data_IF_310607350696
#
_entry.id   IF_310607350696
#
_cell.length_a   1.000
_cell.length_b   1.000
_cell.length_c   1.000
_cell.angle_alpha   90.00
_cell.angle_beta   90.00
_cell.angle_gamma   90.00
#
_symmetry.space_group_name_H-M   'P 1'
#
loop_
_entity.id
_entity.type
_entity.pdbx_description
1 polymer ?
#
# COMPACT_ATOMS: atom_id res chain seq x y z
N UNK A 1 -5.42 -6.77 -10.34
CA UNK A 1 -5.43 -5.12 -10.18
C UNK A 1 -4.16 -4.97 -9.39
N UNK A 2 -3.69 -3.57 -8.90
CA UNK A 2 -2.71 -3.26 -8.21
C UNK A 2 -3.37 -3.20 -7.00
N UNK A 3 -2.12 -4.09 -5.81
CA UNK A 3 -2.34 -3.67 -4.38
C UNK A 3 -1.30 -2.34 -4.21
N UNK A 4 -1.64 -1.94 -3.26
CA UNK A 4 -0.68 -0.72 -2.72
C UNK A 4 -0.46 -0.97 -1.19
N UNK A 5 0.50 -1.55 -0.75
CA UNK A 5 1.11 -1.85 0.68
C UNK A 5 2.09 -0.53 1.19
N UNK A 6 1.22 0.23 2.07
CA UNK A 6 2.71 1.27 2.79
C UNK A 6 2.36 1.82 4.03
N UNK A 7 3.39 2.41 4.41
CA UNK A 7 3.19 3.22 5.99
C UNK A 7 4.64 3.19 6.10
N UNK A 8 4.77 4.28 7.29
CA UNK A 8 5.90 4.83 7.88
C UNK A 8 6.10 4.15 9.39
N UNK A 9 6.76 3.37 9.19
CA UNK A 9 6.78 2.83 10.62
C UNK A 9 6.99 4.05 12.03
N UNK A 10 6.64 3.98 13.28
CA UNK A 10 6.23 4.70 14.33
C UNK A 10 7.18 4.03 15.26
N UNK A 11 7.64 5.46 16.28
CA UNK A 11 8.66 4.89 17.34
C UNK A 11 8.48 3.85 17.92
N UNK A 12 7.25 2.87 18.76
CA UNK A 12 7.39 2.12 19.45
C UNK A 12 7.29 1.15 18.48
N UNK A 13 7.28 0.87 17.13
CA UNK A 13 6.73 -0.45 16.08
C UNK A 13 8.35 -0.99 15.59
N UNK A 14 7.52 -2.13 15.40
CA UNK A 14 9.05 -2.55 14.18
C UNK A 14 9.34 -1.81 12.95
N UNK A 15 10.85 -2.02 12.78
CA UNK A 15 11.24 -1.41 11.73
C UNK A 15 11.16 0.07 12.10
N UNK A 16 11.15 0.71 13.04
CA UNK A 16 11.24 2.26 13.56
C UNK A 16 13.25 2.47 13.30
N UNK A 17 13.52 3.44 12.45
CA UNK A 17 14.53 3.24 12.22
C UNK A 17 15.80 2.85 11.10
N UNK A 18 14.72 2.29 10.41
CA UNK A 18 15.39 1.73 9.59
C UNK A 18 14.65 1.49 7.89
N UNK A 19 13.58 2.78 8.15
CA UNK A 19 12.78 3.31 7.09
C UNK A 19 13.78 4.84 5.99
N UNK A 20 13.53 5.39 5.45
CA UNK A 20 13.53 6.19 4.62
C UNK A 20 12.28 6.82 3.98
N UNK A 21 12.18 7.62 5.31
CA UNK A 21 10.44 8.69 5.06
C UNK A 21 10.38 9.45 3.52
N UNK A 22 11.12 10.05 3.29
CA UNK A 22 11.55 10.42 2.14
C UNK A 22 11.46 9.47 0.87
N UNK A 23 11.79 8.96 0.78
CA UNK A 23 12.53 7.57 -0.02
C UNK A 23 10.56 7.24 0.08
N UNK A 24 10.14 7.13 0.99
CA UNK A 24 8.66 6.47 1.59
C UNK A 24 7.83 7.33 0.68
N UNK A 25 7.50 8.37 1.17
CA UNK A 25 7.20 9.21 0.22
C UNK A 25 7.31 9.93 -1.35
N UNK A 26 8.20 10.50 -1.99
CA UNK A 26 8.23 10.06 -3.10
C UNK A 26 8.11 9.34 -3.98
N UNK A 27 8.30 7.68 -3.22
CA UNK A 27 7.77 6.20 -3.87
C UNK A 27 6.11 6.23 -3.68
N UNK A 28 5.41 6.68 -3.03
CA UNK A 28 4.08 6.92 -2.95
C UNK A 28 3.21 7.91 -4.02
N UNK A 29 3.92 8.90 -4.25
CA UNK A 29 3.77 10.34 -4.79
C UNK A 29 3.55 9.24 -6.21
N UNK A 30 5.39 9.15 -6.49
CA UNK A 30 5.72 8.26 -8.18
C UNK A 30 4.09 7.30 -8.34
N UNK A 31 3.89 6.47 -7.26
CA UNK A 31 3.28 5.27 -7.99
C UNK A 31 1.90 5.99 -8.10
N UNK A 32 1.06 6.90 -7.43
CA UNK A 32 -0.17 7.56 -7.47
C UNK A 32 -0.04 8.19 -8.89
N UNK A 33 0.83 8.77 -9.18
CA UNK A 33 1.31 9.89 -10.13
C UNK A 33 1.01 8.79 -11.56
N UNK A 34 1.81 7.76 -11.54
CA UNK A 34 1.98 6.97 -12.42
C UNK A 34 0.70 5.98 -13.03
N UNK A 35 0.00 5.69 -11.95
CA UNK A 35 -1.00 4.81 -12.01
C UNK A 35 -2.28 5.74 -12.85
N UNK A 36 -2.42 6.92 -12.03
CA UNK A 36 -3.35 8.29 -12.64
C UNK A 36 -2.94 8.04 -14.18
N UNK A 37 -1.94 8.50 -14.65
CA UNK A 37 -1.32 8.52 -15.94
C UNK A 37 -1.61 7.45 -16.97
N UNK A 38 -1.99 6.51 -16.71
CA UNK A 38 -1.54 5.63 -16.92
C UNK A 38 -2.87 4.46 -17.43
N UNK A 39 -3.75 5.63 -16.30
CA UNK A 39 -5.33 4.83 -15.61
C UNK A 39 -5.35 3.17 -15.05
N UNK A 40 -4.57 2.99 -14.50
CA UNK A 40 -4.26 2.20 -14.00
C UNK A 40 -5.52 1.74 -12.28
N UNK A 41 -6.14 0.71 -12.00
CA UNK A 41 -6.87 0.51 -10.79
C UNK A 41 -6.01 -0.10 -9.62
N UNK A 42 -6.02 0.92 -8.95
CA UNK A 42 -5.09 0.20 -7.30
C UNK A 42 -6.06 0.09 -6.38
N UNK A 43 -6.06 -0.51 -5.45
CA UNK A 43 -6.49 -0.60 -3.97
C UNK A 43 -5.91 -0.91 -2.82
N UNK A 44 -5.97 -0.27 -1.41
CA UNK A 44 -5.19 -0.53 -0.44
C UNK A 44 -5.82 -0.26 0.95
N UNK A 45 -5.02 -0.86 1.92
CA UNK A 45 -5.52 -0.31 3.23
C UNK A 45 -5.08 1.39 3.81
N UNK A 46 -5.96 1.89 4.41
CA UNK A 46 -5.95 3.27 4.63
C UNK A 46 -5.17 3.37 5.95
N UNK A 47 -4.12 4.01 5.41
CA UNK A 47 -2.97 4.59 6.32
C UNK A 47 -3.08 6.14 6.72
N UNK A 48 -3.10 6.41 8.00
CA UNK A 48 -3.03 7.74 8.63
C UNK A 48 -2.28 8.32 7.88
N UNK A 49 -0.74 8.14 7.66
CA UNK A 49 0.41 8.81 6.65
C UNK A 49 0.15 8.70 5.39
N UNK A 50 -0.99 7.86 4.74
CA UNK A 50 -0.18 7.37 3.55
C UNK A 50 -1.56 7.71 2.59
N UNK A 51 -2.58 7.77 3.32
CA UNK A 51 -3.89 8.27 3.08
C UNK A 51 -3.97 9.53 2.17
N UNK A 52 -3.08 10.28 3.26
CA UNK A 52 -3.31 11.89 2.50
C UNK A 52 -2.67 12.06 1.79
N UNK A 53 -1.66 11.49 1.60
CA UNK A 53 -0.47 11.63 0.59
C UNK A 53 -1.39 10.48 -1.02
N UNK A 54 -1.82 9.79 -1.16
CA UNK A 54 -2.44 9.72 -2.01
C UNK A 54 -3.76 10.33 -2.70
N UNK A 55 -4.61 10.73 -1.32
CA UNK A 55 -5.55 11.67 -1.86
C UNK A 55 -5.09 13.05 -2.53
N UNK A 56 -3.56 13.64 -1.93
CA UNK A 56 -3.33 14.62 -2.64
C UNK A 56 -2.71 14.77 -3.96
N UNK A 57 -2.06 13.50 -4.28
CA UNK A 57 -2.03 13.63 -5.50
C UNK A 57 -2.97 13.01 -6.40
N UNK A 58 -4.29 11.89 -6.20
CA UNK A 58 -4.65 12.01 -7.02
C UNK A 58 -6.10 12.86 -7.25
N UNK A 59 -6.56 13.64 -6.47
CA UNK A 59 -7.41 14.67 -6.69
C UNK A 59 -6.66 16.14 -7.78
N UNK A 60 -4.95 15.56 -8.07
CA UNK A 60 -4.66 16.60 -9.29
C UNK A 60 -4.50 16.26 -10.20
N UNK A 61 -4.53 14.21 -10.67
CA UNK A 61 -4.37 13.80 -11.73
C UNK A 61 -5.79 13.11 -12.39
N UNK A 62 -6.71 12.44 -11.51
CA UNK A 62 -7.97 11.83 -11.62
C UNK A 62 -9.19 12.86 -11.86
N UNK A 63 -9.40 14.02 -11.31
CA UNK A 63 -10.26 14.70 -11.43
C UNK A 63 -11.56 14.60 -10.97
N UNK A 64 -12.70 14.35 -11.70
CA UNK A 64 -14.02 13.79 -11.70
C UNK A 64 -13.80 12.37 -12.28
N UNK A 65 -12.72 11.75 -12.46
CA UNK A 65 -12.71 10.63 -13.03
C UNK A 65 -11.87 9.54 -12.58
N UNK A 66 -12.11 9.35 -10.56
CA UNK A 66 -11.24 8.95 -10.00
C UNK A 66 -12.44 7.15 -9.72
N UNK A 67 -12.88 6.61 -10.45
CA UNK A 67 -13.10 5.21 -10.06
C UNK A 67 -12.24 4.14 -10.12
N UNK A 68 -10.69 5.03 -10.32
CA UNK A 68 -9.43 3.76 -10.29
C UNK A 68 -8.81 3.10 -8.71
N UNK A 69 -9.17 3.88 -7.23
CA UNK A 69 -8.63 3.81 -6.21
C UNK A 69 -9.82 3.13 -5.48
N UNK A 70 -9.75 1.82 -4.55
CA UNK A 70 -10.10 1.33 -3.97
C UNK A 70 -9.35 1.25 -2.62
N UNK A 71 -10.23 1.98 -1.31
CA UNK A 71 -9.67 2.25 -0.12
C UNK A 71 -11.09 1.42 0.67
N UNK A 72 -9.81 0.86 1.68
CA UNK A 72 -10.47 -0.46 2.44
C UNK A 72 -9.56 0.20 3.99
N UNK A 73 -11.09 0.53 5.09
CA UNK A 73 -10.73 0.57 6.06
C UNK A 73 -11.79 -0.29 7.37
N UNK A 74 -11.45 -0.43 8.38
CA UNK A 74 -12.38 -1.02 9.84
C UNK A 74 -12.88 0.07 10.44
N UNK A 75 -13.99 -0.63 10.72
CA UNK A 75 -14.40 0.63 11.80
C UNK A 75 -14.10 0.58 13.08
N UNK A 76 -12.81 -0.61 13.30
CA UNK A 76 -12.15 -0.57 14.70
C UNK A 76 -11.79 0.68 14.76
N UNK A 77 -11.28 1.40 13.78
CA UNK A 77 -10.20 2.69 14.52
C UNK A 77 -11.54 3.80 14.58
N UNK A 78 -12.58 3.80 14.39
CA UNK A 78 -13.33 4.86 14.46
C UNK A 78 -12.81 5.95 14.21
N UNK A 79 -12.86 7.58 14.79
CA UNK A 79 -12.34 8.73 14.75
C UNK A 79 -10.71 8.39 14.44
N UNK A 80 -9.94 7.83 14.29
CA UNK A 80 -8.63 7.31 14.03
C UNK A 80 -8.40 7.57 12.30
N UNK A 81 -10.15 7.01 11.62
CA UNK A 81 -9.92 7.05 10.09
C UNK A 81 -9.34 8.40 9.62
N UNK A 82 -8.38 8.33 8.71
CA UNK A 82 -8.49 9.77 8.20
C UNK A 82 -9.31 10.35 7.55
N UNK A 83 -9.49 11.65 7.70
CA UNK A 83 -10.47 12.27 7.41
C UNK A 83 -10.11 12.77 6.07
N UNK A 84 -9.39 12.21 4.97
CA UNK A 84 -9.30 12.02 3.10
C UNK A 84 -10.12 10.46 2.72
N UNK A 85 -10.24 10.06 3.45
CA UNK A 85 -10.98 8.74 3.32
C UNK A 85 -12.62 9.47 2.34
N UNK A 86 -13.07 10.33 3.54
CA UNK A 86 -14.33 10.89 2.97
C UNK A 86 -14.92 11.38 1.42
N UNK A 87 -13.59 11.62 0.74
CA UNK A 87 -13.06 11.68 -0.32
C UNK A 87 -13.26 10.76 -1.51
N UNK A 88 -12.71 9.87 -1.44
CA UNK A 88 -12.40 8.60 -2.28
C UNK A 88 -14.21 7.81 -2.51
N UNK A 89 -14.00 8.01 -3.92
CA UNK A 89 -15.81 6.87 -4.16
C UNK A 89 -15.84 5.55 -4.01
N UNK A 90 -14.68 5.04 -3.74
CA UNK A 90 -14.85 3.62 -3.40
C UNK A 90 -13.85 3.42 -2.20
N UNK A 91 -14.90 3.74 -1.66
CA UNK A 91 -14.02 3.33 0.25
C UNK A 91 -15.25 1.41 0.65
N UNK A 92 -14.68 1.06 0.95
CA UNK A 92 -15.09 -0.68 1.95
C UNK A 92 -15.42 -0.46 3.42
N UNK A 93 -15.70 -0.46 4.20
CA UNK A 93 -15.61 -0.47 5.80
C UNK A 93 -16.11 -1.77 5.67
N UNK A 94 -14.94 -2.43 6.66
CA UNK A 94 -15.03 -3.40 7.40
C UNK A 94 -15.82 -3.32 8.64
N UNK A 95 -16.64 -4.13 9.25
CA UNK A 95 -16.78 -4.43 10.69
C UNK A 95 -15.45 -4.54 11.70
N UNK A 96 -15.70 -4.24 12.84
CA UNK A 96 -14.86 -4.33 14.21
C UNK A 96 -15.19 -5.51 14.63
N UNK A 97 -13.80 -6.61 14.89
CA UNK A 97 -14.41 -7.60 15.53
C UNK A 97 -13.79 -8.05 16.85
N UNK A 98 -15.15 -7.97 17.42
CA UNK A 98 -14.55 -8.48 18.76
C UNK A 98 -13.84 -7.57 19.84
N UNK A 99 -13.83 -6.28 18.97
CA UNK A 99 -13.41 -5.22 19.61
C UNK A 99 -11.84 -5.64 19.59
N UNK A 100 -11.21 -6.07 18.82
CA UNK A 100 -9.59 -6.61 18.82
C UNK A 100 -9.35 -5.69 17.57
N UNK A 101 -8.05 -4.92 17.71
CA UNK A 101 -7.62 -4.76 16.73
C UNK A 101 -6.89 -5.99 15.84
N UNK A 102 -6.43 -6.44 16.14
CA UNK A 102 -5.55 -7.42 15.03
C UNK A 102 -6.74 -8.60 14.37
N UNK A 103 -7.82 -9.23 14.76
CA UNK A 103 -8.77 -9.64 14.30
C UNK A 103 -9.62 -8.70 13.42
N UNK A 104 -9.90 -7.39 13.86
CA UNK A 104 -10.13 -5.73 13.17
C UNK A 104 -9.81 -6.33 11.85
N UNK A 105 -8.62 -5.56 11.53
CA UNK A 105 -7.18 -5.62 10.79
C UNK A 105 -7.87 -6.67 9.70
N UNK A 106 -6.76 -8.01 10.13
CA UNK A 106 -6.92 -9.31 9.78
C UNK A 106 -8.72 -9.64 8.36
N UNK A 107 -10.00 -9.15 9.67
CA UNK A 107 -10.67 -9.31 8.68
C UNK A 107 -10.88 -7.90 7.37
N UNK A 108 -10.35 -6.94 7.86
CA UNK A 108 -10.34 -5.87 6.20
C UNK A 108 -9.34 -6.73 5.55
N UNK A 109 -8.12 -7.03 6.13
CA UNK A 109 -7.50 -7.74 4.57
C UNK A 109 -8.10 -8.67 3.69
N UNK A 110 -9.03 -9.85 4.61
CA UNK A 110 -9.55 -10.80 4.09
C UNK A 110 -10.25 -10.32 3.13
N UNK A 111 -11.55 -9.52 3.24
CA UNK A 111 -12.44 -9.06 2.77
C UNK A 111 -11.86 -8.34 1.35
N UNK A 112 -10.58 -7.60 1.49
CA UNK A 112 -9.36 -6.70 0.61
C UNK A 112 -9.39 -7.09 -0.48
N UNK A 113 -8.64 -8.39 0.18
CA UNK A 113 -8.26 -9.68 -0.74
C UNK A 113 -8.94 -10.74 -1.69
N UNK A 114 -10.01 -10.97 -0.98
CA UNK A 114 -11.18 -11.87 -1.38
C UNK A 114 -11.96 -11.17 -2.88
N UNK A 115 -12.02 -9.64 -2.63
CA UNK A 115 -12.80 -8.33 -3.34
C UNK A 115 -11.51 -7.85 -4.48
N UNK A 116 -10.84 -8.34 -4.69
CA UNK A 116 -9.95 -8.07 -5.30
C UNK A 116 -8.78 -8.54 -6.27
N UNK A 117 -8.80 -9.08 -7.24
CA UNK A 117 -7.76 -10.22 -7.58
C UNK A 117 -6.23 -9.31 -7.96
N UNK A 118 -5.54 -9.96 -7.40
CA UNK A 118 -4.34 -9.15 -7.34
C UNK A 118 -3.24 -9.96 -8.51
N UNK A 119 -2.52 -9.02 -9.12
CA UNK A 119 -1.97 -9.55 -10.52
C UNK A 119 -0.57 -9.06 -9.97
N UNK A 120 -0.09 -7.37 -9.11
CA UNK A 120 1.08 -6.66 -9.00
C UNK A 120 0.77 -6.65 -7.47
N UNK A 121 1.77 -6.53 -6.83
CA UNK A 121 1.23 -5.93 -5.06
C UNK A 121 2.89 -5.04 -5.15
N UNK A 122 3.13 -3.74 -5.08
CA UNK A 122 4.02 -2.58 -4.65
C UNK A 122 3.71 -2.31 -2.83
N UNK A 123 4.95 -3.11 -2.27
CA UNK A 123 5.46 -2.50 -1.30
C UNK A 123 6.24 -1.54 -0.63
N UNK A 124 5.93 -0.55 0.12
CA UNK A 124 6.77 0.32 0.16
C UNK A 124 6.86 0.85 1.61
N UNK A 125 8.39 1.10 2.07
CA UNK A 125 8.38 1.04 3.48
C UNK A 125 7.70 -0.20 4.36
N UNK A 126 6.80 0.39 5.25
CA UNK A 126 6.12 -0.59 6.15
C UNK A 126 6.46 -1.17 7.60
N UNK A 127 5.39 -1.61 8.18
CA UNK A 127 5.85 -2.48 9.46
C UNK A 127 5.72 -3.62 9.44
N UNK A 128 5.42 -4.79 10.29
CA UNK A 128 4.71 -6.05 10.34
C UNK A 128 3.63 -6.07 9.80
N UNK A 129 2.80 -5.28 9.53
CA UNK A 129 1.57 -5.12 8.97
C UNK A 129 1.54 -5.80 7.31
N UNK A 130 2.40 -4.82 7.02
CA UNK A 130 2.91 -5.01 5.40
C UNK A 130 3.54 -6.22 4.88
N UNK A 131 4.50 -7.00 5.78
CA UNK A 131 4.70 -8.16 5.87
C UNK A 131 3.74 -9.36 5.62
N UNK A 132 2.62 -9.36 6.88
CA UNK A 132 1.52 -9.72 6.66
C UNK A 132 0.87 -9.78 5.86
N UNK A 133 0.44 -8.69 4.95
CA UNK A 133 0.05 -8.18 3.64
C UNK A 133 0.44 -9.39 2.52
N UNK A 134 1.94 -9.12 2.60
CA UNK A 134 2.70 -9.82 1.50
C UNK A 134 2.46 -11.44 1.41
N UNK A 135 2.75 -12.08 2.78
CA UNK A 135 2.32 -13.39 2.88
C UNK A 135 1.18 -13.73 2.85
N UNK A 136 -0.03 -13.35 2.62
CA UNK A 136 -1.38 -13.39 2.54
C UNK A 136 -1.26 -13.40 0.46
N UNK A 137 -0.94 -12.24 0.25
CA UNK A 137 -1.02 -12.03 -1.31
C UNK A 137 0.10 -13.66 -1.92
N UNK A 138 0.89 -13.69 -1.14
CA UNK A 138 1.83 -15.19 -2.00
C UNK A 138 1.14 -16.27 -1.92
N UNK A 139 0.04 -16.57 -0.64
CA UNK A 139 -0.91 -17.44 -0.85
C UNK A 139 -1.88 -17.79 -1.44
N UNK A 140 -2.37 -16.38 -1.72
CA UNK A 140 -3.88 -16.19 -2.42
C UNK A 140 -3.93 -16.33 -3.69
N UNK A 141 -2.50 -15.83 -4.13
CA UNK A 141 -2.07 -15.12 -5.48
C UNK A 141 -0.62 -15.21 -5.93
N UNK A 142 -0.32 -16.90 -5.99
CA UNK A 142 0.91 -17.41 -6.00
C UNK A 142 1.90 -16.72 -7.22
N UNK A 143 0.83 -16.28 -8.40
CA UNK A 143 1.38 -15.70 -9.70
C UNK A 143 1.85 -13.86 -9.81
N UNK A 144 1.01 -13.28 -8.36
CA UNK A 144 1.26 -11.81 -8.53
C UNK A 144 2.90 -11.59 -8.57
N UNK A 145 3.43 -10.14 -9.20
CA UNK A 145 4.10 -9.67 -8.86
C UNK A 145 4.30 -8.79 -7.90
N UNK A 146 5.77 -9.50 -7.70
CA UNK A 146 6.14 -8.63 -6.38
C UNK A 146 6.75 -7.65 -6.65
N UNK A 147 6.74 -6.55 -6.10
CA UNK A 147 7.69 -4.96 -6.29
C UNK A 147 7.98 -4.37 -4.93
N UNK A 148 8.62 -4.90 -3.78
CA UNK A 148 9.13 -4.56 -2.98
C UNK A 148 10.30 -3.37 -3.04
N UNK A 149 10.23 -2.23 -2.66
CA UNK A 149 11.28 -0.75 -2.99
C UNK A 149 11.80 -0.86 -2.03
N UNK A 150 13.03 -1.57 -2.04
CA UNK A 150 14.38 -2.10 -0.86
C UNK A 150 14.67 -0.83 -0.58
N UNK A 151 14.96 0.51 -1.06
CA UNK A 151 15.51 1.70 -0.89
C UNK A 151 14.63 2.30 0.00
N UNK A 152 13.15 2.34 0.36
CA UNK A 152 12.56 2.92 1.34
C UNK A 152 12.75 2.31 2.31
N UNK A 153 13.69 1.08 2.83
CA UNK A 153 13.75 0.53 4.23
C UNK A 153 12.18 -0.25 4.99
N UNK A 154 12.57 -0.07 6.01
CA UNK A 154 11.58 -0.76 7.19
C UNK A 154 11.06 -2.44 6.34
N UNK A 155 9.68 -3.14 6.23
CA UNK A 155 9.34 -4.04 6.22
C UNK A 155 9.76 -4.50 4.59
N UNK A 156 9.76 -3.43 3.36
CA UNK A 156 9.95 -3.40 2.15
C UNK A 156 11.17 -4.72 1.97
N UNK A 157 12.43 -4.12 2.85
CA UNK A 157 13.55 -5.00 2.82
C UNK A 157 13.28 -6.27 3.25
N UNK A 158 12.23 -6.63 4.31
CA UNK A 158 12.27 -7.92 4.40
C UNK A 158 12.00 -8.94 3.73
N UNK A 159 10.84 -8.00 2.95
CA UNK A 159 9.44 -8.84 2.02
C UNK A 159 10.74 -9.40 0.70
N UNK A 160 11.64 -8.41 0.42
CA UNK A 160 12.61 -8.27 -0.92
C UNK A 160 13.40 -9.75 -0.32
N UNK A 161 14.17 -9.75 0.42
CA UNK A 161 15.06 -10.80 0.99
C UNK A 161 13.75 -12.15 1.17
N UNK A 162 12.88 -11.86 2.07
CA UNK A 162 12.36 -13.19 2.17
C UNK A 162 11.73 -14.28 0.94
N UNK A 163 10.84 -12.99 -0.37
CA UNK A 163 10.62 -13.87 -1.02
C UNK A 163 11.58 -13.78 -2.26
N UNK A 164 13.01 -13.56 -1.76
CA UNK A 164 14.04 -13.84 -3.01
C UNK A 164 14.04 -13.07 -4.17
N UNK A 165 13.31 -12.25 -3.89
CA UNK A 165 13.29 -10.80 -5.41
C UNK A 165 14.48 -10.39 -6.08
N UNK A 166 14.94 -10.99 -7.08
CA UNK A 166 15.76 -10.85 -7.91
C UNK A 166 15.67 -9.38 -8.89
N UNK A 167 15.69 -8.49 -8.45
CA UNK A 167 15.52 -7.15 -9.47
C UNK A 167 16.40 -6.17 -8.61
N UNK A 168 17.25 -5.89 -9.22
CA UNK A 168 18.39 -4.81 -8.42
C UNK A 168 17.37 -3.53 -8.72
N UNK A 169 16.54 -2.95 -9.85
CA UNK A 169 15.86 -1.94 -9.63
C UNK A 169 15.42 -1.73 -8.36
N UNK A 170 14.40 -2.85 -8.27
CA UNK A 170 13.97 -2.07 -6.86
C UNK A 170 14.84 -1.72 -5.62
N UNK A 171 16.10 -2.24 -5.27
CA UNK A 171 16.94 -2.12 -4.70
C UNK A 171 17.72 -1.00 -4.50
N UNK A 172 18.28 -0.26 -5.75
CA UNK A 172 19.07 0.67 -6.01
C UNK A 172 18.39 2.05 -6.71
N UNK A 173 17.48 2.10 -7.26
CA UNK A 173 16.76 2.88 -8.02
C UNK A 173 15.64 3.74 -7.35
N UNK A 174 16.44 4.81 -6.97
CA UNK A 174 15.47 5.88 -6.07
C UNK A 174 14.72 7.10 -7.54
N UNK A 175 14.89 6.94 -8.11
CA UNK A 175 13.79 7.61 -9.61
C UNK A 175 12.51 6.50 -9.70
N UNK A 176 11.78 6.59 -8.41
CA UNK A 176 10.65 6.01 -8.76
C UNK A 176 9.74 6.07 -9.63
N UNK A 177 9.55 7.29 -9.75
CA UNK A 177 8.75 7.60 -11.25
C UNK A 177 8.98 7.29 -12.65
N UNK A 178 9.85 7.07 -12.70
CA UNK A 178 10.71 6.08 -13.91
C UNK A 178 10.64 5.07 -13.66
N UNK A 179 10.79 4.17 -12.58
CA UNK A 179 10.75 3.04 -11.97
C UNK A 179 9.01 2.30 -12.43
N UNK A 180 8.56 3.16 -12.13
CA UNK A 180 7.45 2.56 -12.03
C UNK A 180 6.75 2.72 -13.40
N UNK A 181 7.01 3.68 -14.28
CA UNK A 181 6.62 3.65 -15.94
C UNK A 181 7.14 2.85 -16.30
N UNK A 182 8.29 2.27 -16.25
CA UNK A 182 8.50 0.78 -16.48
C UNK A 182 7.98 -0.73 -16.45
N UNK A 183 7.30 -0.19 -15.12
CA UNK A 183 7.44 -1.80 -14.22
C UNK A 183 5.72 -1.52 -14.42
N UNK A 184 4.99 -0.65 -14.22
CA UNK A 184 3.61 -0.68 -14.52
C UNK A 184 2.99 -0.69 -15.59
#
# INVERSE_FOLDING_TARGET
>A
MIFLSASVPQPDREFFGTENAYAIKEAVISFVRVCAEKRLPFFFGGHPAITPLVWNVAKNYYGDKEPAIKIYQSRYFGDQIPKEVEHFKNVRLTDAVGGNKGQSVNRMRQVMFEENETDCAVFIGGMGGVVDEARMIREMYPNARFLPLYGTGGAAQTIYEEFQIDDDRLKENYAFYELFQELL
#
